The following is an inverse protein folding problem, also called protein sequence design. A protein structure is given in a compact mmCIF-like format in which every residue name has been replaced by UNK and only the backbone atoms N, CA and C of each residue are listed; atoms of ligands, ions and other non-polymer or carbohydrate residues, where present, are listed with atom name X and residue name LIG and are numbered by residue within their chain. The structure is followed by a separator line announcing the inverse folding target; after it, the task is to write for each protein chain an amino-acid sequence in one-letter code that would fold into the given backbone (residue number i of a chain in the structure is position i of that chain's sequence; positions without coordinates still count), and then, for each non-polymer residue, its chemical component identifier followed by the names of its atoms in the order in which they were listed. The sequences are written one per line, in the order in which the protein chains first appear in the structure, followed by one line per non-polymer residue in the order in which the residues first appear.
data_IF_099626322709
#
_entry.id   IF_099626322709
#
_cell.length_a   1.000
_cell.length_b   1.000
_cell.length_c   1.000
_cell.angle_alpha   90.00
_cell.angle_beta   90.00
_cell.angle_gamma   90.00
#
_symmetry.space_group_name_H-M   'P 1'
#
loop_
_entity.id
_entity.type
_entity.pdbx_description
1 polymer ?
#
# COMPACT_ATOMS: atom_id res chain seq x y z
N UNK A 1 37.12 -8.68 54.03
CA UNK A 1 36.08 -8.33 53.20
C UNK A 1 36.08 -7.65 52.04
N UNK A 2 36.45 -8.46 50.91
CA UNK A 2 36.60 -7.85 49.60
C UNK A 2 35.72 -7.63 48.73
N UNK A 3 34.61 -6.97 48.15
CA UNK A 3 33.29 -7.19 47.36
C UNK A 3 34.10 -7.04 46.04
N UNK A 4 34.80 -8.23 45.04
CA UNK A 4 35.09 -7.97 43.98
C UNK A 4 33.79 -7.25 43.21
N UNK A 5 33.36 -5.65 43.07
CA UNK A 5 32.77 -5.75 41.79
C UNK A 5 33.17 -5.85 40.20
N UNK A 6 32.91 -7.02 40.14
CA UNK A 6 33.40 -8.05 38.66
C UNK A 6 32.63 -7.14 37.39
N UNK A 7 33.03 -6.14 36.72
CA UNK A 7 32.82 -5.70 35.53
C UNK A 7 32.57 -6.56 34.43
N UNK A 8 32.95 -7.54 34.15
CA UNK A 8 32.75 -8.77 32.89
C UNK A 8 32.02 -9.12 32.86
N UNK A 9 30.68 -8.65 33.40
CA UNK A 9 29.12 -9.29 33.21
C UNK A 9 28.34 -8.12 32.22
N UNK A 10 28.70 -7.09 32.04
CA UNK A 10 27.97 -6.30 30.71
C UNK A 10 28.79 -6.49 29.24
N UNK A 11 29.94 -6.42 29.41
CA UNK A 11 30.87 -6.34 28.01
C UNK A 11 29.89 -7.68 26.79
N UNK A 12 29.78 -9.09 27.58
CA UNK A 12 29.19 -10.21 26.61
C UNK A 12 27.68 -10.20 26.34
N UNK A 13 26.95 -9.39 27.00
CA UNK A 13 25.48 -8.39 26.65
C UNK A 13 24.94 -7.89 25.51
N UNK A 14 26.06 -6.60 25.35
CA UNK A 14 25.67 -5.64 24.27
C UNK A 14 26.16 -5.82 22.98
N UNK A 15 27.20 -6.99 22.49
CA UNK A 15 27.21 -7.39 21.22
C UNK A 15 25.85 -8.00 20.65
N UNK A 16 25.46 -9.29 21.69
CA UNK A 16 24.10 -9.60 21.33
C UNK A 16 23.22 -8.80 21.02
N UNK A 17 22.83 -7.54 22.33
CA UNK A 17 21.86 -6.58 22.26
C UNK A 17 21.72 -5.86 20.39
N UNK A 18 23.14 -5.50 20.51
CA UNK A 18 22.53 -4.72 18.94
C UNK A 18 22.46 -5.99 17.65
N UNK A 19 23.11 -6.91 17.84
CA UNK A 19 22.56 -7.66 16.41
C UNK A 19 21.39 -8.03 16.70
N UNK A 20 20.61 -8.65 17.55
CA UNK A 20 18.93 -8.80 18.10
C UNK A 20 18.55 -7.60 17.56
N UNK A 21 18.76 -6.15 18.05
CA UNK A 21 18.05 -5.17 17.32
C UNK A 21 18.45 -4.96 15.93
N UNK A 22 19.26 -5.10 15.51
CA UNK A 22 19.85 -5.06 13.75
C UNK A 22 18.71 -6.17 12.78
N UNK A 23 18.24 -7.09 13.77
CA UNK A 23 17.59 -8.21 12.98
C UNK A 23 16.29 -7.62 13.34
N UNK A 24 15.89 -7.54 14.68
CA UNK A 24 14.57 -6.81 14.66
C UNK A 24 14.12 -5.61 13.89
N UNK A 25 15.18 -4.54 13.83
CA UNK A 25 14.95 -3.15 12.58
C UNK A 25 15.09 -3.96 11.50
N UNK A 26 16.01 -4.65 10.53
CA UNK A 26 15.49 -5.50 9.54
C UNK A 26 14.57 -6.03 9.33
N UNK A 27 13.57 -6.66 9.91
CA UNK A 27 12.30 -7.14 10.36
C UNK A 27 11.56 -6.36 10.03
N UNK A 28 11.16 -5.84 10.72
CA UNK A 28 10.35 -4.19 10.74
C UNK A 28 10.54 -3.30 9.41
N UNK A 29 11.74 -3.35 9.20
CA UNK A 29 11.92 -2.17 7.83
C UNK A 29 11.25 -3.02 6.55
N UNK A 30 11.95 -4.21 6.15
CA UNK A 30 11.38 -5.40 5.53
C UNK A 30 9.62 -5.68 5.60
N UNK A 31 9.02 -5.22 6.94
CA UNK A 31 7.74 -5.36 6.81
C UNK A 31 7.28 -4.61 6.36
N UNK A 32 7.37 -2.94 6.75
CA UNK A 32 6.97 -1.83 6.03
C UNK A 32 7.02 -1.82 4.83
N UNK A 33 8.18 -2.27 4.50
CA UNK A 33 8.63 -1.94 2.93
C UNK A 33 7.41 -3.07 2.01
N UNK A 34 7.45 -4.25 2.32
CA UNK A 34 6.04 -5.11 1.90
C UNK A 34 5.04 -4.74 1.72
N UNK A 35 4.35 -4.27 2.54
CA UNK A 35 3.23 -3.58 3.38
C UNK A 35 3.03 -2.19 1.74
N UNK A 36 4.20 -1.29 2.43
CA UNK A 36 3.96 -0.29 0.95
C UNK A 36 3.99 -0.71 -0.83
N UNK A 37 4.47 -2.07 -0.69
CA UNK A 37 4.39 -2.83 -1.98
C UNK A 37 3.30 -3.38 -2.08
N UNK A 38 2.49 -3.69 -1.56
CA UNK A 38 1.26 -5.22 -1.48
C UNK A 38 0.21 -4.10 -1.52
N UNK A 39 0.06 -2.94 -1.57
CA UNK A 39 -1.20 -2.12 -2.04
C UNK A 39 -2.56 -2.60 -1.50
N UNK A 40 -3.56 -2.18 -2.09
CA UNK A 40 -4.93 -2.51 -1.61
C UNK A 40 -5.60 -3.32 -2.78
N UNK A 41 -5.95 -4.11 -3.07
CA UNK A 41 -6.77 -4.67 -4.50
C UNK A 41 -8.49 -4.59 -3.98
N UNK A 42 -8.72 -3.77 -4.76
CA UNK A 42 -10.41 -3.72 -4.94
C UNK A 42 -11.15 -4.11 -6.19
N UNK A 43 -11.93 -5.44 -6.54
CA UNK A 43 -12.84 -5.78 -7.56
C UNK A 43 -13.80 -5.05 -7.83
N UNK A 44 -13.80 -4.75 -9.08
CA UNK A 44 -14.76 -3.58 -9.70
C UNK A 44 -15.10 -4.14 -10.86
N UNK A 45 -16.32 -4.05 -11.33
CA UNK A 45 -16.90 -3.45 -12.78
C UNK A 45 -16.66 -2.46 -13.39
N UNK A 46 -15.76 -1.91 -14.16
CA UNK A 46 -15.58 -0.47 -14.81
C UNK A 46 -16.67 -0.69 -15.60
N UNK A 47 -17.65 1.04 -15.29
CA UNK A 47 -18.54 1.13 -15.80
C UNK A 47 -18.44 2.86 -17.28
N UNK A 48 -17.11 3.24 -16.93
CA UNK A 48 -16.40 4.38 -18.11
C UNK A 48 -15.60 5.41 -16.85
N UNK A 49 -15.47 6.25 -17.22
CA UNK A 49 -14.86 7.62 -16.63
C UNK A 49 -16.31 8.88 -16.54
N UNK A 50 -16.05 9.69 -15.37
CA UNK A 50 -16.72 10.87 -15.15
C UNK A 50 -15.45 11.81 -15.81
N UNK A 51 -16.39 12.69 -17.11
CA UNK A 51 -15.76 13.40 -17.93
C UNK A 51 -15.97 14.86 -17.37
N UNK A 52 -16.67 15.30 -16.52
CA UNK A 52 -16.77 16.48 -15.27
C UNK A 52 -15.21 16.48 -14.72
N UNK A 53 -14.85 15.63 -13.95
CA UNK A 53 -13.42 15.02 -13.68
C UNK A 53 -12.09 14.83 -13.85
N UNK A 54 -12.45 15.71 -15.01
CA UNK A 54 -10.87 15.23 -16.45
C UNK A 54 -10.35 16.27 -15.91
N UNK A 55 -9.35 16.53 -14.68
CA UNK A 55 -8.37 17.23 -14.18
C UNK A 55 -6.94 16.53 -15.26
N UNK A 56 -5.74 17.67 -15.52
CA UNK A 56 -5.58 17.53 -16.74
C UNK A 56 -3.98 15.97 -16.32
N UNK A 57 -4.41 15.20 -16.73
CA UNK A 57 -3.49 13.90 -16.28
C UNK A 57 -3.95 12.68 -15.43
N UNK A 58 -5.35 12.84 -15.05
CA UNK A 58 -5.91 12.11 -14.33
C UNK A 58 -7.27 12.08 -14.22
N UNK A 59 -8.19 10.58 -14.25
CA UNK A 59 -9.45 10.64 -14.72
C UNK A 59 -10.20 9.90 -13.40
N UNK A 60 -11.02 10.19 -13.04
CA UNK A 60 -12.25 9.22 -12.20
C UNK A 60 -12.62 8.28 -12.31
N UNK A 61 -12.71 6.57 -12.01
CA UNK A 61 -13.31 5.90 -12.48
C UNK A 61 -14.67 5.63 -12.10
N UNK A 62 -15.67 5.69 -12.88
CA UNK A 62 -17.09 4.63 -12.43
C UNK A 62 -17.04 3.54 -12.46
N UNK A 63 -17.65 2.57 -10.99
CA UNK A 63 -16.77 1.38 -10.72
C UNK A 63 -18.26 0.66 -10.35
N UNK A 64 -18.83 -0.53 -10.38
CA UNK A 64 -19.67 -1.21 -9.54
C UNK A 64 -19.12 -1.78 -8.88
N UNK A 65 -19.03 -2.51 -7.42
CA UNK A 65 -19.77 -1.34 -6.59
C UNK A 65 -18.95 0.05 -7.00
N UNK A 66 -20.19 0.72 -6.08
CA UNK A 66 -19.46 2.62 -6.45
C UNK A 66 -18.01 3.36 -5.60
N UNK A 67 -17.14 2.69 -6.02
CA UNK A 67 -15.95 3.21 -5.00
C UNK A 67 -15.51 4.94 -6.07
N UNK A 68 -14.66 5.26 -4.66
CA UNK A 68 -13.81 6.87 -5.31
C UNK A 68 -12.41 6.16 -5.78
N UNK A 69 -12.30 6.14 -7.31
CA UNK A 69 -11.15 5.47 -7.73
C UNK A 69 -11.11 6.44 -8.90
N UNK A 70 -9.58 7.14 -8.63
CA UNK A 70 -8.90 7.95 -10.04
C UNK A 70 -7.63 7.03 -10.22
N UNK A 71 -7.44 7.12 -11.35
CA UNK A 71 -6.11 6.34 -12.10
C UNK A 71 -5.62 7.59 -13.21
N UNK A 72 -4.20 7.74 -13.05
CA UNK A 72 -3.43 8.25 -14.55
C UNK A 72 -4.09 8.03 -15.92
N UNK A 73 -4.01 8.78 -16.70
CA UNK A 73 -4.03 8.88 -18.25
C UNK A 73 -3.05 8.32 -18.84
N UNK A 74 -2.74 7.03 -18.92
CA UNK A 74 -1.98 6.45 -19.48
C UNK A 74 -2.08 5.34 -20.07
N UNK A 75 -1.15 4.22 -20.71
CA UNK A 75 -1.46 3.46 -21.58
C UNK A 75 -2.70 2.15 -20.90
N UNK A 76 -2.77 1.85 -19.78
CA UNK A 76 -2.92 1.35 -18.67
C UNK A 76 -4.69 1.12 -18.73
N UNK A 77 -5.30 2.89 -18.67
CA UNK A 77 -6.33 3.36 -18.98
C UNK A 77 -7.06 3.15 -20.05
N UNK A 78 -5.97 3.62 -21.16
CA UNK A 78 -6.95 3.56 -22.53
C UNK A 78 -7.38 1.98 -22.97
N UNK A 79 -6.35 1.01 -22.31
CA UNK A 79 -6.42 -0.36 -22.33
C UNK A 79 -8.08 -1.19 -22.19
N UNK A 80 -8.70 -0.37 -20.57
CA UNK A 80 -9.89 -0.41 -19.95
C UNK A 80 -10.86 -0.52 -20.43
N UNK A 81 -11.27 -1.66 -20.65
CA UNK A 81 -12.81 -1.50 -21.97
C UNK A 81 -14.01 -1.82 -20.61
N UNK A 82 -15.42 -1.09 -21.59
CA UNK A 82 -16.31 -0.54 -19.90
C UNK A 82 -17.03 -2.12 -20.26
N UNK A 83 -17.81 -2.50 -19.24
CA UNK A 83 -18.58 -3.68 -18.87
C UNK A 83 -17.81 -4.55 -18.06
N UNK A 84 -16.45 -4.65 -17.98
CA UNK A 84 -15.49 -5.33 -17.65
C UNK A 84 -15.02 -5.54 -16.02
N UNK A 85 -15.11 -6.52 -15.49
CA UNK A 85 -14.67 -6.69 -14.30
C UNK A 85 -12.91 -6.57 -13.87
N UNK A 86 -12.53 -5.61 -13.13
CA UNK A 86 -10.86 -5.51 -13.17
C UNK A 86 -10.52 -5.76 -11.79
N UNK A 87 -9.26 -5.86 -11.39
CA UNK A 87 -8.72 -5.84 -9.97
C UNK A 87 -8.15 -4.76 -9.96
N UNK A 88 -8.08 -3.91 -9.16
CA UNK A 88 -7.88 -2.48 -9.14
C UNK A 88 -7.10 -1.97 -8.00
N UNK A 89 -5.40 -2.17 -8.14
CA UNK A 89 -4.69 -2.01 -7.46
C UNK A 89 -4.44 -0.56 -6.38
N UNK A 90 -4.47 -0.25 -5.70
CA UNK A 90 -3.97 1.28 -5.39
C UNK A 90 -3.36 1.26 -3.58
N UNK A 91 -2.79 2.74 -3.52
CA UNK A 91 -1.74 2.61 -2.34
C UNK A 91 -2.60 2.31 -1.21
N UNK A 92 -1.76 1.74 -0.22
CA UNK A 92 -2.27 1.53 1.42
C UNK A 92 -1.64 2.56 1.69
N UNK A 93 -2.47 4.01 2.33
CA UNK A 93 -2.22 4.84 3.38
C UNK A 93 -1.93 4.09 4.91
N UNK A 94 -1.23 4.41 5.45
CA UNK A 94 -1.15 4.43 7.03
C UNK A 94 -2.14 5.24 7.75
N UNK A 95 -2.27 4.53 9.11
CA UNK A 95 -3.39 5.51 10.00
C UNK A 95 -5.36 5.56 9.38
N UNK A 96 -5.57 5.42 11.31
CA UNK A 96 -7.50 5.55 11.57
C UNK A 96 -7.68 6.19 10.42
N UNK A 97 -7.78 6.98 9.80
CA UNK A 97 -8.63 7.43 8.67
C UNK A 97 -8.80 6.73 7.60
N UNK A 98 -9.11 5.45 7.79
CA UNK A 98 -9.01 4.10 6.33
C UNK A 98 -10.87 3.97 6.38
N UNK A 99 -11.39 4.81 6.95
CA UNK A 99 -12.97 4.27 6.67
C UNK A 99 -13.48 5.46 6.15
N UNK A 100 -13.39 6.61 5.56
CA UNK A 100 -14.28 7.38 4.68
C UNK A 100 -14.44 6.60 3.44
N UNK A 101 -15.36 6.08 2.70
CA UNK A 101 -15.96 5.67 1.59
C UNK A 101 -15.53 7.27 0.61
N UNK A 102 -15.50 8.05 1.17
CA UNK A 102 -15.38 9.56 0.22
C UNK A 102 -14.03 9.64 0.12
N UNK A 103 -12.61 9.19 0.66
CA UNK A 103 -11.36 8.91 0.06
C UNK A 103 -11.00 8.30 -1.19
N UNK A 104 -9.87 9.85 -2.29
CA UNK A 104 -10.05 9.23 -3.43
C UNK A 104 -8.57 8.26 -3.20
N UNK A 105 -8.95 7.07 -4.33
CA UNK A 105 -8.18 5.88 -3.63
C UNK A 105 -7.27 6.02 -5.54
N UNK A 106 -5.81 6.10 -5.38
CA UNK A 106 -5.40 6.29 -6.48
C UNK A 106 -5.18 4.67 -7.61
N UNK A 107 -5.35 4.57 -8.25
CA UNK A 107 -5.06 3.28 -9.00
C UNK A 107 -3.51 3.41 -9.57
N UNK A 108 -2.77 2.08 -8.90
CA UNK A 108 -1.47 2.34 -9.41
C UNK A 108 -1.76 0.96 -10.67
N UNK A 109 -2.89 0.32 -10.67
CA UNK A 109 -2.79 -0.94 -11.25
C UNK A 109 -4.11 -1.37 -11.94
N UNK A 110 -4.49 -2.05 -12.81
CA UNK A 110 -6.11 -2.55 -13.20
C UNK A 110 -5.54 -3.64 -13.82
N UNK A 111 -6.10 -4.68 -13.13
CA UNK A 111 -5.84 -6.16 -14.27
C UNK A 111 -7.70 -6.72 -14.15
N UNK A 112 -7.36 -6.59 -15.74
CA UNK A 112 -8.65 -8.09 -16.00
C UNK A 112 -8.37 -9.11 -15.00
N UNK A 113 -10.25 -9.30 -15.20
CA UNK A 113 -10.38 -10.24 -15.14
C UNK A 113 -11.26 -10.77 -15.57
N UNK A 114 -11.87 -10.39 -16.01
CA UNK A 114 -13.18 -11.05 -17.06
C UNK A 114 -14.40 -9.83 -17.84
N UNK A 115 -14.80 -10.31 -19.28
CA UNK A 115 -15.76 -9.85 -19.51
C UNK A 115 -16.64 -10.89 -20.05
#
# INVERSE_FOLDING_TARGET
MKNAFNPESRAGRLPSDVRGLVIVASLIGGLILWFTITGRTDRAIYRGFDPAWAETGVVRLKTDPAGNYVIERNAEFDAMKIGCVYDLNYDNVFGRHNQSSTRIKTVRQATLVGC
#
